data_IF_274593329536
#
_entry.id   IF_274593329536
#
_cell.length_a   1.000
_cell.length_b   1.000
_cell.length_c   1.000
_cell.angle_alpha   90.00
_cell.angle_beta   90.00
_cell.angle_gamma   90.00
#
_symmetry.space_group_name_H-M   'P 1'
#
loop_
_entity.id
_entity.type
_entity.pdbx_description
1 polymer ?
#
# COMPACT_ATOMS: atom_id res chain seq x y z
N UNK A 1 -30.69 12.45 2.01
CA UNK A 1 -31.33 10.89 2.38
C UNK A 1 -30.19 10.42 1.26
N UNK A 2 -29.31 9.56 1.55
CA UNK A 2 -28.41 8.74 0.74
C UNK A 2 -29.05 8.14 -0.01
N UNK A 3 -29.67 8.30 -1.37
CA UNK A 3 -29.60 7.71 -2.40
C UNK A 3 -29.00 6.96 -2.44
N UNK A 4 -29.15 5.14 -3.23
CA UNK A 4 -28.69 4.22 -3.86
C UNK A 4 -27.23 4.21 -4.08
N UNK A 5 -26.34 3.72 -3.18
CA UNK A 5 -25.13 3.65 -2.84
C UNK A 5 -24.41 2.39 -3.98
N UNK A 6 -24.53 3.00 -5.58
CA UNK A 6 -23.88 2.20 -6.51
C UNK A 6 -22.77 1.80 -5.99
N UNK A 7 -22.20 0.25 -6.24
CA UNK A 7 -21.03 -0.57 -5.94
C UNK A 7 -20.16 -0.08 -6.93
N UNK A 8 -19.01 0.33 -6.00
CA UNK A 8 -17.76 1.17 -6.78
C UNK A 8 -16.74 -0.42 -7.24
N UNK A 9 -16.69 -0.60 -8.42
CA UNK A 9 -15.35 -1.56 -8.66
C UNK A 9 -13.87 -0.75 -8.86
N UNK A 10 -12.89 -1.32 -8.55
CA UNK A 10 -11.31 -0.70 -8.96
C UNK A 10 -11.37 -1.12 -10.41
N UNK A 11 -10.30 0.09 -10.82
CA UNK A 11 -9.94 -0.03 -12.56
C UNK A 11 -9.07 -1.58 -12.25
N UNK A 12 -8.96 -1.76 -13.78
CA UNK A 12 -7.81 -2.99 -13.74
C UNK A 12 -6.74 -2.96 -13.30
N UNK A 13 -5.89 -1.68 -13.37
CA UNK A 13 -4.68 -1.49 -13.20
C UNK A 13 -4.63 -1.39 -11.72
N UNK A 14 -5.40 -0.49 -10.71
CA UNK A 14 -5.80 -0.84 -9.20
C UNK A 14 -5.67 -2.40 -8.76
N UNK A 15 -6.36 -3.41 -9.28
CA UNK A 15 -6.38 -4.59 -8.78
C UNK A 15 -4.95 -5.49 -9.44
N UNK A 16 -4.43 -5.11 -10.62
CA UNK A 16 -2.72 -5.39 -10.98
C UNK A 16 -2.06 -4.89 -9.73
N UNK A 17 -2.34 -3.96 -9.15
CA UNK A 17 -0.83 -2.85 -8.37
C UNK A 17 -1.50 -3.34 -7.10
N UNK A 18 -2.56 -3.94 -6.78
CA UNK A 18 -2.75 -4.39 -5.62
C UNK A 18 -1.96 -5.90 -5.26
N UNK A 19 -2.39 -6.92 -6.53
CA UNK A 19 -1.73 -8.10 -6.10
C UNK A 19 -0.39 -8.39 -6.15
N UNK A 20 0.72 -7.25 -6.76
CA UNK A 20 2.01 -6.76 -6.84
C UNK A 20 2.15 -6.48 -5.40
N UNK A 21 1.76 -5.15 -4.64
CA UNK A 21 2.06 -4.80 -3.46
C UNK A 21 1.87 -6.14 -2.37
N UNK A 22 0.89 -6.67 -2.66
CA UNK A 22 0.55 -8.12 -1.81
C UNK A 22 1.67 -9.39 -1.80
N UNK A 23 1.77 -9.21 -3.02
CA UNK A 23 2.97 -10.18 -3.32
C UNK A 23 4.40 -9.79 -2.17
N UNK A 24 4.25 -8.43 -2.64
CA UNK A 24 5.77 -7.92 -2.25
C UNK A 24 5.47 -8.11 -0.57
N UNK A 25 4.68 -7.26 0.24
CA UNK A 25 4.18 -7.64 1.58
C UNK A 25 4.59 -9.42 1.80
N UNK A 26 4.10 -9.89 1.36
CA UNK A 26 3.96 -11.23 1.81
C UNK A 26 5.68 -12.10 1.79
N UNK A 27 5.99 -11.21 0.82
CA UNK A 27 7.38 -12.28 0.86
C UNK A 27 8.43 -11.21 1.94
N UNK A 28 8.40 -9.57 2.02
CA UNK A 28 9.30 -9.12 2.74
C UNK A 28 8.53 -9.52 4.33
N UNK A 29 7.59 -10.46 4.53
CA UNK A 29 7.15 -10.22 5.50
C UNK A 29 7.15 -11.98 6.36
N UNK A 30 7.88 -12.66 5.27
CA UNK A 30 7.75 -14.03 5.53
C UNK A 30 8.16 -14.71 6.72
N UNK A 31 9.67 -14.33 7.08
CA UNK A 31 10.27 -14.62 8.11
C UNK A 31 9.97 -14.18 9.53
N UNK A 32 8.99 -12.90 9.28
CA UNK A 32 8.35 -13.07 10.81
C UNK A 32 7.89 -13.68 11.73
N UNK A 33 8.29 -13.80 13.05
CA UNK A 33 7.16 -14.96 13.68
C UNK A 33 6.14 -13.78 13.63
N UNK A 34 4.65 -14.63 14.53
CA UNK A 34 3.55 -13.91 14.90
C UNK A 34 3.49 -13.43 15.97
N UNK A 35 4.23 -13.07 16.97
CA UNK A 35 4.45 -12.23 18.17
C UNK A 35 4.75 -10.45 17.36
N UNK A 36 6.23 -10.69 16.30
CA UNK A 36 6.59 -9.21 15.82
C UNK A 36 5.41 -8.72 14.79
N UNK A 37 4.77 -9.97 13.99
CA UNK A 37 3.35 -9.75 13.42
C UNK A 37 2.39 -8.51 14.04
N UNK A 38 2.42 -9.26 14.94
CA UNK A 38 1.26 -8.59 15.96
C UNK A 38 1.49 -7.19 16.64
N UNK A 39 2.39 -6.92 16.32
CA UNK A 39 2.66 -5.22 16.65
C UNK A 39 2.48 -4.33 15.60
N UNK A 40 1.27 -4.76 15.25
CA UNK A 40 0.13 -3.91 14.40
C UNK A 40 0.33 -2.07 14.44
N UNK A 41 0.65 -1.63 15.69
CA UNK A 41 0.37 -0.04 16.09
C UNK A 41 1.78 -0.01 16.84
N UNK A 42 2.68 -0.56 16.90
CA UNK A 42 4.17 -0.78 17.73
C UNK A 42 5.16 -0.87 17.04
N UNK A 43 4.73 -1.55 15.81
CA UNK A 43 6.16 -2.46 14.82
C UNK A 43 6.84 -1.30 14.03
N UNK A 44 8.12 -1.00 13.80
CA UNK A 44 8.71 -0.10 13.00
C UNK A 44 9.58 -0.69 12.40
N UNK A 45 10.14 -0.47 10.80
CA UNK A 45 10.84 -1.27 10.52
C UNK A 45 11.75 0.00 9.08
N UNK A 46 12.57 0.27 9.45
CA UNK A 46 13.15 1.16 8.58
C UNK A 46 13.52 0.37 7.32
N UNK A 47 14.52 -0.49 6.76
CA UNK A 47 14.60 -1.11 6.17
C UNK A 47 13.13 -1.59 4.94
N UNK A 48 11.99 -1.98 5.61
CA UNK A 48 10.74 -2.54 5.22
C UNK A 48 10.53 -0.93 4.45
N UNK A 49 10.35 0.17 5.00
CA UNK A 49 10.56 1.20 4.51
C UNK A 49 11.09 2.56 3.02
N UNK A 50 12.42 1.46 3.32
CA UNK A 50 13.28 2.04 2.56
C UNK A 50 12.77 0.61 0.92
N UNK A 51 12.24 0.15 1.47
CA UNK A 51 12.14 -1.40 0.00
C UNK A 51 11.18 -0.62 -0.94
N UNK A 52 9.67 -0.32 0.26
CA UNK A 52 8.79 0.59 -0.29
C UNK A 52 9.14 1.29 -0.92
N UNK A 53 9.98 2.81 -0.21
CA UNK A 53 10.73 3.77 -1.17
C UNK A 53 11.21 3.66 -2.59
N UNK A 54 12.13 2.59 -2.78
CA UNK A 54 12.54 2.06 -4.11
C UNK A 54 11.76 2.02 -5.00
N UNK A 55 10.91 1.17 -4.80
CA UNK A 55 9.52 1.19 -5.89
C UNK A 55 8.32 2.37 -6.47
N UNK A 56 9.23 3.54 -5.08
CA UNK A 56 7.83 4.78 -5.93
C UNK A 56 6.37 4.31 -4.52
N UNK A 57 6.64 3.24 -3.83
CA UNK A 57 5.36 3.16 -3.08
C UNK A 57 4.75 3.91 -1.98
N UNK A 58 5.76 5.12 -1.81
CA UNK A 58 5.60 5.90 -0.70
C UNK A 58 4.80 7.16 -1.10
N UNK A 59 3.51 7.47 -0.46
CA UNK A 59 3.10 8.95 -0.98
C UNK A 59 2.32 8.83 -2.46
N UNK A 60 2.06 7.70 -2.48
CA UNK A 60 1.02 7.58 -3.64
C UNK A 60 0.31 8.37 -4.29
N UNK A 61 -0.51 9.01 -3.03
CA UNK A 61 -1.76 10.29 -3.37
C UNK A 61 -1.06 11.34 -3.56
N UNK A 62 0.12 11.72 -3.32
CA UNK A 62 1.09 13.10 -2.68
C UNK A 62 1.47 13.35 -4.32
N UNK A 63 1.50 14.81 -4.61
CA UNK A 63 1.85 15.47 -5.89
C UNK A 63 3.21 15.30 -5.97
N UNK A 64 3.76 15.33 -7.29
CA UNK A 64 4.85 15.02 -7.73
C UNK A 64 5.94 16.24 -6.89
N UNK A 65 5.43 17.36 -7.13
CA UNK A 65 6.12 18.50 -6.72
C UNK A 65 6.64 18.14 -5.42
N UNK A 66 6.28 16.70 -4.32
CA UNK A 66 6.37 17.04 -3.13
C UNK A 66 7.09 15.75 -2.76
N UNK A 67 7.14 14.90 -3.91
CA UNK A 67 8.54 13.31 -4.25
C UNK A 67 7.09 12.58 -4.09
N UNK A 68 5.94 12.39 -4.24
CA UNK A 68 4.16 11.81 -4.28
C UNK A 68 4.58 11.27 -5.56
N UNK A 69 3.64 10.30 -5.91
CA UNK A 69 3.43 9.31 -7.20
C UNK A 69 2.37 9.91 -8.08
N UNK A 70 1.51 11.19 -7.27
CA UNK A 70 -0.09 11.60 -7.45
C UNK A 70 -0.84 10.57 -8.43
N UNK A 71 -0.90 9.60 -7.95
CA UNK A 71 -1.99 8.37 -8.20
C UNK A 71 -3.76 8.77 -7.67
N UNK A 72 -4.17 8.03 -8.45
CA UNK A 72 -5.53 8.29 -8.00
C UNK A 72 -6.31 7.90 -6.71
N UNK A 73 -7.35 7.87 -5.75
CA UNK A 73 -7.77 7.02 -4.65
C UNK A 73 -7.48 5.89 -4.05
N UNK A 74 -7.65 5.02 -5.43
CA UNK A 74 -7.77 3.77 -5.24
C UNK A 74 -6.36 3.11 -5.18
N UNK A 75 -5.07 3.55 -4.99
CA UNK A 75 -4.07 3.41 -5.20
C UNK A 75 -3.66 3.30 -3.72
N UNK A 76 -4.44 1.85 -3.17
CA UNK A 76 -4.24 2.06 -1.69
C UNK A 76 -3.95 0.32 -1.28
#
# INVERSE_FOLDING_TARGET
MLDVLDLAYLPQEENQFRRELRAFIKEATQEMDAYARARSWMGFDAGFSKKLAAKGWLGLTLPKQYGGAEKGYFSR
#
